data_IF_010209749674
#
_entry.id   IF_010209749674
#
_cell.length_a   1.000
_cell.length_b   1.000
_cell.length_c   1.000
_cell.angle_alpha   90.00
_cell.angle_beta   90.00
_cell.angle_gamma   90.00
#
_symmetry.space_group_name_H-M   'P 1'
#
loop_
_entity.id
_entity.type
_entity.pdbx_description
1 polymer ?
#
# COMPACT_ATOMS: atom_id res chain seq x y z
N UNK A 1 -5.08 -12.76 17.50
CA UNK A 1 -6.03 -11.84 18.45
C UNK A 1 -6.64 -11.31 17.21
N UNK A 2 -7.61 -11.22 17.21
CA UNK A 2 -8.96 -10.66 16.59
C UNK A 2 -9.13 -8.79 16.47
N UNK A 3 -8.89 -8.21 15.70
CA UNK A 3 -9.40 -6.95 15.63
C UNK A 3 -10.55 -6.55 16.59
N UNK A 4 -11.27 -7.72 15.32
CA UNK A 4 -13.05 -7.32 16.41
C UNK A 4 -13.41 -7.63 17.33
N UNK A 5 -12.76 -8.49 17.97
CA UNK A 5 -12.72 -8.85 19.84
C UNK A 5 -12.18 -7.50 20.05
N UNK A 6 -11.11 -6.99 19.76
CA UNK A 6 -10.38 -6.03 20.32
C UNK A 6 -11.43 -4.47 20.31
N UNK A 7 -12.02 -4.52 19.25
CA UNK A 7 -12.82 -3.10 18.70
C UNK A 7 -14.60 -3.52 19.37
N UNK A 8 -14.41 -4.61 20.16
CA UNK A 8 -15.65 -5.12 21.04
C UNK A 8 -15.40 -4.73 22.56
N UNK A 9 -13.88 -5.26 22.99
CA UNK A 9 -13.57 -4.84 24.34
C UNK A 9 -13.41 -3.17 24.39
N UNK A 10 -12.82 -2.85 23.28
CA UNK A 10 -13.25 -1.14 23.64
C UNK A 10 -14.82 -0.61 23.71
N UNK A 11 -15.52 -1.23 23.09
CA UNK A 11 -17.12 -0.67 22.97
C UNK A 11 -17.78 -1.16 24.42
N UNK A 12 -17.29 -2.48 24.77
CA UNK A 12 -17.30 -2.57 26.10
C UNK A 12 -17.37 -1.75 27.25
N UNK A 13 -15.64 -1.37 27.26
CA UNK A 13 -15.50 -0.59 28.16
C UNK A 13 -16.19 0.46 28.27
N UNK A 14 -16.35 1.65 27.09
CA UNK A 14 -17.32 2.60 26.81
C UNK A 14 -18.28 2.53 27.59
N UNK A 15 -19.23 1.25 27.18
CA UNK A 15 -20.56 0.91 27.62
C UNK A 15 -20.67 0.92 29.19
N UNK A 16 -19.22 0.31 29.85
CA UNK A 16 -19.48 -0.33 31.17
C UNK A 16 -20.40 -1.84 30.72
N UNK A 17 -19.97 -2.49 29.77
CA UNK A 17 -21.11 -3.85 29.67
C UNK A 17 -22.56 -3.89 29.32
N UNK A 18 -22.96 -2.52 29.40
CA UNK A 18 -24.45 -2.30 28.69
C UNK A 18 -24.50 -1.91 27.22
N UNK A 19 -25.78 -1.87 26.84
CA UNK A 19 -26.07 -1.33 25.16
C UNK A 19 -25.98 -0.05 24.92
N UNK A 20 -25.20 -0.27 23.69
CA UNK A 20 -24.38 0.85 23.18
C UNK A 20 -25.43 1.77 22.86
N UNK A 21 -25.39 2.87 23.59
CA UNK A 21 -26.35 4.57 23.34
C UNK A 21 -26.53 4.78 22.01
N UNK A 22 -25.07 5.29 21.88
CA UNK A 22 -24.39 5.42 20.35
C UNK A 22 -23.84 4.90 19.47
N UNK A 23 -24.08 4.85 17.82
CA UNK A 23 -24.02 4.02 16.61
C UNK A 23 -22.26 3.96 16.31
N UNK A 24 -21.60 3.01 16.58
CA UNK A 24 -19.96 3.45 16.20
C UNK A 24 -19.55 4.23 15.55
N UNK A 25 -20.51 4.14 14.36
CA UNK A 25 -19.96 5.41 13.45
C UNK A 25 -20.28 7.12 13.53
N UNK A 26 -21.02 7.33 14.97
CA UNK A 26 -20.96 8.59 15.22
C UNK A 26 -19.68 8.73 16.08
N UNK A 27 -19.26 7.43 17.02
CA UNK A 27 -18.12 7.23 17.56
C UNK A 27 -17.19 7.67 17.41
N UNK A 28 -17.06 7.26 15.87
CA UNK A 28 -15.79 7.41 15.35
C UNK A 28 -15.42 8.93 14.57
N UNK A 29 -16.19 9.62 14.71
CA UNK A 29 -16.70 11.08 14.25
C UNK A 29 -15.59 11.94 15.11
N UNK A 30 -14.79 12.79 14.59
CA UNK A 30 -13.68 13.44 15.64
C UNK A 30 -14.66 14.42 16.18
N UNK A 31 -14.73 15.21 17.89
CA UNK A 31 -14.78 15.97 18.76
C UNK A 31 -15.43 16.96 18.08
N UNK A 32 -14.91 17.63 17.26
CA UNK A 32 -14.69 19.39 17.11
C UNK A 32 -16.41 19.46 16.19
N UNK A 33 -16.80 17.96 15.93
CA UNK A 33 -17.82 17.72 14.92
C UNK A 33 -19.11 17.27 15.91
N UNK A 34 -18.73 17.35 16.87
CA UNK A 34 -19.69 17.05 18.02
C UNK A 34 -19.50 14.74 18.19
N UNK A 35 -18.77 14.23 17.78
CA UNK A 35 -18.14 12.61 17.82
C UNK A 35 -17.69 12.35 19.12
N UNK A 36 -17.15 11.27 19.23
CA UNK A 36 -15.95 11.05 20.20
C UNK A 36 -14.54 10.57 19.84
N UNK A 37 -14.17 10.70 18.84
CA UNK A 37 -13.12 11.10 18.07
C UNK A 37 -12.52 9.63 18.80
N UNK A 38 -12.96 8.45 18.22
CA UNK A 38 -13.31 7.18 18.93
C UNK A 38 -11.90 6.57 17.76
N UNK A 39 -10.73 5.99 17.85
CA UNK A 39 -10.47 5.49 16.73
C UNK A 39 -10.98 4.08 16.00
N UNK A 40 -11.42 3.45 14.63
CA UNK A 40 -11.46 2.57 13.92
C UNK A 40 -10.57 1.65 13.61
N UNK A 41 -10.12 0.84 14.36
CA UNK A 41 -9.05 0.01 14.41
C UNK A 41 -9.02 -0.98 13.08
N UNK A 42 -9.89 -1.42 12.27
CA UNK A 42 -9.85 -1.67 11.42
C UNK A 42 -9.21 -0.29 10.37
N UNK A 43 -9.85 0.41 9.85
CA UNK A 43 -9.30 1.56 9.95
C UNK A 43 -7.93 2.07 10.00
N UNK A 44 -7.78 2.14 10.67
CA UNK A 44 -6.18 2.29 12.10
C UNK A 44 -4.87 1.71 10.80
N UNK A 45 -5.40 0.01 11.11
CA UNK A 45 -5.12 -0.98 10.66
C UNK A 45 -4.17 -1.06 9.27
N UNK A 46 -5.57 -0.54 8.23
CA UNK A 46 -5.52 -0.27 7.14
C UNK A 46 -4.57 0.61 6.54
N UNK A 47 -4.63 2.11 7.35
CA UNK A 47 -3.39 3.31 7.01
C UNK A 47 -2.58 2.59 7.92
N UNK A 48 -2.07 1.95 8.75
CA UNK A 48 -0.94 1.39 8.83
C UNK A 48 -0.42 0.75 8.00
N UNK A 49 -0.81 -0.22 7.01
CA UNK A 49 -0.08 -1.23 6.34
C UNK A 49 -0.04 -0.03 4.56
N UNK A 50 -0.90 0.86 4.12
CA UNK A 50 -0.30 1.45 3.37
C UNK A 50 0.47 2.54 3.55
N UNK A 51 0.65 3.12 4.75
CA UNK A 51 2.26 3.99 4.79
C UNK A 51 2.92 3.04 5.36
N UNK A 52 3.08 1.73 5.41
CA UNK A 52 3.77 0.36 5.10
C UNK A 52 4.81 0.54 3.38
N UNK A 53 3.56 0.17 2.62
CA UNK A 53 3.67 0.89 1.17
C UNK A 53 4.03 1.46 0.23
N UNK A 54 3.57 2.64 1.07
CA UNK A 54 4.21 4.08 0.71
C UNK A 54 5.51 4.23 1.04
N UNK A 55 6.22 4.06 2.18
CA UNK A 55 7.68 4.07 2.37
C UNK A 55 8.81 2.87 1.33
N UNK A 56 7.87 2.42 0.51
CA UNK A 56 8.91 1.63 -0.07
C UNK A 56 8.76 2.60 -1.86
N UNK A 57 8.59 3.58 -1.51
CA UNK A 57 8.32 4.63 -2.57
C UNK A 57 9.43 5.64 -2.19
N UNK A 58 10.35 5.59 -0.67
CA UNK A 58 10.58 6.78 -0.73
C UNK A 58 12.10 6.19 -1.16
N UNK A 59 12.70 7.57 -0.90
CA UNK A 59 14.27 7.33 -1.48
C UNK A 59 14.93 6.42 -0.61
N UNK A 60 16.17 6.06 -1.09
CA UNK A 60 17.11 5.04 0.14
C UNK A 60 17.30 5.79 1.25
N UNK A 61 18.07 5.31 1.79
CA UNK A 61 18.21 5.60 3.49
C UNK A 61 17.33 6.07 4.50
N UNK A 62 15.56 6.71 4.03
CA UNK A 62 14.44 6.93 4.77
C UNK A 62 14.03 5.91 5.90
N UNK A 63 14.12 4.79 5.64
CA UNK A 63 13.91 3.42 6.36
C UNK A 63 14.67 2.29 6.11
N UNK A 64 15.53 1.84 7.24
CA UNK A 64 16.80 1.11 6.84
C UNK A 64 15.99 -0.98 6.53
N UNK A 65 14.38 -0.64 6.75
CA UNK A 65 13.88 -2.10 6.66
C UNK A 65 13.15 -1.97 4.93
N UNK A 66 13.04 -0.99 4.19
CA UNK A 66 12.62 -0.54 3.34
C UNK A 66 14.14 -1.21 2.13
N UNK A 67 15.34 -0.76 3.08
CA UNK A 67 16.19 -0.61 2.17
C UNK A 67 17.13 -2.31 2.07
N UNK A 68 17.02 -2.72 3.41
CA UNK A 68 17.20 -4.80 3.48
C UNK A 68 16.02 -5.47 2.58
N UNK A 69 14.93 -4.59 1.94
CA UNK A 69 13.77 -5.45 1.12
C UNK A 69 14.69 -4.80 -0.57
N UNK A 70 15.18 -4.17 -0.14
CA UNK A 70 15.56 -3.68 -1.91
C UNK A 70 16.68 -4.45 -2.14
N UNK A 71 17.89 -5.05 -0.80
CA UNK A 71 18.93 -5.38 -0.98
C UNK A 71 18.57 -7.17 -1.09
N UNK A 72 17.16 -7.49 -0.71
CA UNK A 72 17.14 -8.90 -0.45
C UNK A 72 15.98 -9.11 -2.19
N UNK A 73 14.99 -8.38 -2.75
CA UNK A 73 14.52 -8.39 -3.41
C UNK A 73 15.17 -7.94 -4.77
N UNK A 74 16.32 -6.92 -4.79
CA UNK A 74 16.86 -6.94 -5.72
C UNK A 74 15.82 -6.04 -7.07
N UNK A 75 15.98 -6.39 -8.03
CA UNK A 75 15.32 -5.69 -9.12
C UNK A 75 13.78 -6.20 -9.42
N UNK A 76 13.04 -6.69 -8.08
CA UNK A 76 11.71 -7.58 -8.57
C UNK A 76 11.37 -6.84 -7.23
N UNK A 77 11.20 -5.72 -6.86
CA UNK A 77 10.96 -5.17 -5.49
C UNK A 77 9.14 -5.15 -5.55
N UNK A 78 9.01 -5.38 -3.89
CA UNK A 78 7.25 -5.04 -4.24
C UNK A 78 6.62 -3.91 -4.54
N UNK A 79 7.59 -2.94 -4.88
CA UNK A 79 6.73 -1.42 -5.45
C UNK A 79 6.34 -1.73 -6.60
N UNK A 80 7.21 -2.38 -7.85
CA UNK A 80 6.44 -3.17 -8.93
C UNK A 80 5.16 -3.37 -8.88
N UNK A 81 4.64 -4.61 -7.85
CA UNK A 81 3.45 -5.32 -8.07
C UNK A 81 2.25 -4.26 -7.80
N UNK A 82 2.38 -3.25 -7.10
CA UNK A 82 1.39 -2.23 -6.28
C UNK A 82 0.55 -1.49 -7.76
N UNK A 83 1.62 -1.30 -8.68
CA UNK A 83 1.25 -0.43 -9.51
C UNK A 83 0.79 -1.34 -10.80
N UNK A 84 0.36 -2.28 -10.77
CA UNK A 84 0.24 -3.36 -11.82
C UNK A 84 -0.98 -3.93 -11.90
N UNK A 85 -1.71 -4.11 -12.58
CA UNK A 85 -2.52 -5.06 -12.65
C UNK A 85 -2.48 -6.31 -12.22
N UNK A 86 -3.15 -7.22 -11.48
CA UNK A 86 -2.20 -8.58 -11.41
C UNK A 86 -2.67 -9.75 -12.43
N UNK A 87 -2.86 -9.34 -13.34
CA UNK A 87 -2.80 -10.67 -14.53
C UNK A 87 -1.46 -9.78 -14.93
N UNK A 88 -0.42 -8.59 -14.98
CA UNK A 88 0.69 -8.35 -15.33
C UNK A 88 1.60 -8.56 -14.93
N UNK A 89 1.50 -8.50 -13.31
CA UNK A 89 2.61 -8.75 -12.25
C UNK A 89 3.62 -9.50 -12.63
N UNK A 90 4.74 -9.41 -12.49
CA UNK A 90 5.90 -10.80 -12.89
C UNK A 90 5.81 -11.63 -12.40
N UNK A 91 5.95 -12.76 -12.79
CA UNK A 91 6.37 -14.14 -11.98
C UNK A 91 7.88 -14.58 -12.14
N UNK A 92 7.95 -15.05 -10.80
CA UNK A 92 7.43 -15.60 -9.87
C UNK A 92 6.70 -14.59 -8.66
N UNK A 93 5.38 -14.81 -7.55
CA UNK A 93 5.65 -14.18 -6.45
C UNK A 93 5.73 -13.91 -5.60
N UNK A 94 6.36 -12.68 -5.40
CA UNK A 94 7.31 -12.58 -3.69
C UNK A 94 7.00 -13.50 -2.85
N UNK A 95 8.20 -13.96 -2.41
CA UNK A 95 8.21 -14.92 -1.36
C UNK A 95 7.67 -14.79 -0.40
N UNK A 96 8.03 -13.64 -0.02
CA UNK A 96 7.89 -13.57 1.35
C UNK A 96 5.92 -13.36 1.47
N UNK A 97 5.59 -14.02 3.04
CA UNK A 97 4.02 -13.92 3.55
C UNK A 97 3.92 -11.70 3.59
N UNK A 98 4.23 -11.74 4.41
CA UNK A 98 3.86 -9.98 4.59
C UNK A 98 3.98 -9.60 3.56
N UNK A 99 4.76 -9.47 2.32
CA UNK A 99 4.92 -8.59 1.10
C UNK A 99 3.69 -9.18 0.60
N UNK A 100 3.12 -10.60 0.17
CA UNK A 100 2.01 -11.07 -0.40
C UNK A 100 0.77 -10.44 0.18
N UNK A 101 0.57 -10.28 1.83
CA UNK A 101 0.04 -9.87 2.32
C UNK A 101 -0.12 -8.37 1.97
N UNK A 102 0.99 -8.01 2.22
CA UNK A 102 0.78 -6.59 1.53
C UNK A 102 0.02 -5.86 0.33
N UNK A 103 0.45 -6.61 -0.31
CA UNK A 103 -0.12 -6.59 -1.91
C UNK A 103 -1.51 -6.96 -1.88
N UNK A 104 -1.58 -8.15 -1.20
CA UNK A 104 -3.37 -8.55 -1.40
C UNK A 104 -4.16 -7.63 -0.52
N UNK A 105 -3.55 -7.00 0.29
CA UNK A 105 -4.66 -5.74 1.01
C UNK A 105 -4.45 -4.77 0.00
N UNK A 106 -3.40 -4.36 -0.26
CA UNK A 106 -3.31 -3.14 -1.66
C UNK A 106 -4.24 -3.23 -2.55
N UNK A 107 -4.49 -4.04 -3.04
CA UNK A 107 -5.38 -5.07 -3.91
C UNK A 107 -7.37 -4.61 -3.59
N UNK A 108 -7.70 -5.20 -2.05
CA UNK A 108 -8.60 -5.01 -2.01
C UNK A 108 -9.64 -3.63 -1.28
N UNK A 109 -7.94 -2.73 -0.87
CA UNK A 109 -8.16 -1.58 -0.76
C UNK A 109 -8.93 -0.55 -1.86
N UNK A 110 -7.62 -0.99 -3.11
CA UNK A 110 -7.51 -0.19 -4.28
C UNK A 110 -9.38 -0.29 -5.13
N UNK A 111 -9.43 -1.68 -4.80
CA UNK A 111 -10.76 -2.08 -5.22
C UNK A 111 -11.88 -1.21 -4.25
N UNK A 112 -11.76 -1.27 -3.16
CA UNK A 112 -12.82 -0.63 -2.11
C UNK A 112 -13.12 0.77 -2.38
N UNK A 113 -11.77 1.33 -2.98
CA UNK A 113 -11.83 2.81 -2.44
C UNK A 113 -11.27 3.30 -3.46
N UNK A 114 -11.61 2.29 -5.18
CA UNK A 114 -11.53 3.54 -6.31
C UNK A 114 -10.26 4.09 -6.58
N UNK A 115 -9.07 3.63 -6.11
CA UNK A 115 -7.59 4.18 -6.25
C UNK A 115 -6.56 4.04 -7.31
N UNK A 116 -7.80 3.01 -8.38
CA UNK A 116 -6.41 2.43 -9.02
C UNK A 116 -7.23 2.44 -10.53
N UNK A 117 -8.09 3.74 -10.65
CA UNK A 117 -8.62 4.39 -11.96
C UNK A 117 -7.93 5.58 -12.86
N UNK A 118 -6.41 4.76 -12.66
CA UNK A 118 -5.30 4.37 -13.96
C UNK A 118 -4.00 4.27 -13.78
N UNK A 119 -2.78 5.07 -14.72
CA UNK A 119 -1.98 4.30 -14.46
C UNK A 119 -1.03 5.55 -13.45
N UNK A 120 -0.39 5.07 -12.32
CA UNK A 120 -0.17 5.97 -11.29
C UNK A 120 1.57 6.44 -11.98
N UNK A 121 2.07 7.59 -11.66
CA UNK A 121 3.01 8.13 -11.86
C UNK A 121 4.33 6.95 -11.44
N UNK A 122 3.98 6.85 -9.99
CA UNK A 122 4.67 5.79 -9.72
C UNK A 122 4.82 4.13 -10.33
N UNK A 123 3.90 3.94 -11.52
CA UNK A 123 3.74 2.67 -12.18
C UNK A 123 5.45 2.93 -12.87
N UNK A 124 6.32 1.47 -13.00
CA UNK A 124 7.40 1.27 -13.49
C UNK A 124 7.01 1.46 -14.98
N UNK A 125 8.38 1.70 -14.97
CA UNK A 125 8.53 1.55 -16.68
C UNK A 125 9.47 0.06 -17.14
N UNK A 126 9.99 -0.32 -16.65
CA UNK A 126 10.95 -1.07 -16.89
C UNK A 126 10.44 -2.50 -16.48
N UNK A 127 10.36 -3.46 -17.16
CA UNK A 127 9.74 -4.56 -16.17
C UNK A 127 8.36 -4.66 -16.03
N UNK A 128 7.40 -3.77 -16.92
CA UNK A 128 6.57 -3.51 -17.01
C UNK A 128 5.84 -4.14 -18.35
N UNK A 129 4.92 -5.10 -18.30
CA UNK A 129 4.31 -5.91 -19.13
C UNK A 129 3.29 -5.14 -19.79
N UNK A 130 2.23 -4.06 -19.18
CA UNK A 130 1.78 -3.13 -20.04
C UNK A 130 2.73 -2.62 -21.22
N UNK A 131 4.21 -2.62 -21.14
CA UNK A 131 5.45 -1.35 -21.89
C UNK A 131 6.06 -3.35 -21.96
N UNK A 132 5.68 -3.23 -23.67
CA UNK A 132 6.68 -4.51 -24.29
C UNK A 132 8.04 -4.24 -24.37
N UNK A 133 8.03 -2.64 -24.66
CA UNK A 133 9.39 -2.12 -25.14
C UNK A 133 10.30 -2.12 -23.98
N UNK A 134 10.05 -2.05 -22.45
CA UNK A 134 10.53 -1.69 -21.35
C UNK A 134 10.92 -3.18 -20.73
N UNK A 135 10.34 -4.15 -21.36
CA UNK A 135 10.94 -5.88 -20.95
C UNK A 135 12.40 -5.95 -21.59
N UNK A 136 12.94 -5.39 -22.86
CA UNK A 136 14.19 -5.77 -23.48
C UNK A 136 15.32 -4.34 -23.08
N UNK A 137 16.19 -5.67 -22.65
CA UNK A 137 16.89 -4.97 -21.78
C UNK A 137 18.01 -3.72 -22.72
N UNK A 138 18.32 -3.86 -23.58
CA UNK A 138 19.11 -3.45 -24.86
C UNK A 138 18.64 -1.89 -24.92
N UNK A 139 17.59 -1.93 -24.95
CA UNK A 139 16.63 -0.50 -25.78
C UNK A 139 16.84 0.48 -24.56
N UNK A 140 17.12 -0.03 -23.63
CA UNK A 140 16.05 0.89 -22.16
C UNK A 140 17.03 0.87 -21.06
N UNK A 141 18.68 -0.17 -21.67
CA UNK A 141 19.47 -0.01 -20.87
C UNK A 141 19.91 1.83 -19.89
N UNK A 142 19.70 2.71 -21.02
CA UNK A 142 19.49 3.98 -21.15
C UNK A 142 18.68 5.34 -19.75
N UNK A 143 18.10 4.12 -19.74
CA UNK A 143 16.93 4.38 -18.82
C UNK A 143 17.45 4.47 -17.64
N UNK A 144 18.39 2.79 -17.25
CA UNK A 144 18.56 2.96 -15.93
C UNK A 144 19.50 4.04 -15.73
N UNK A 145 20.64 3.58 -16.94
CA UNK A 145 21.98 5.07 -16.16
C UNK A 145 21.30 6.25 -15.96
N UNK A 146 20.24 6.48 -16.18
CA UNK A 146 19.63 8.12 -16.01
C UNK A 146 18.62 7.94 -15.41
N UNK A 147 18.30 6.98 -14.32
CA UNK A 147 17.84 6.87 -13.02
C UNK A 147 16.26 6.99 -13.20
N UNK A 148 16.15 6.59 -14.57
CA UNK A 148 14.40 6.86 -15.13
C UNK A 148 14.25 5.36 -14.85
N UNK A 149 13.05 5.34 -13.69
CA UNK A 149 12.54 4.02 -13.47
C UNK A 149 10.87 4.52 -13.31
N UNK A 150 10.28 4.59 -13.43
CA UNK A 150 9.28 5.40 -13.34
C UNK A 150 8.72 6.45 -14.55
N UNK A 151 7.25 5.94 -14.22
CA UNK A 151 6.57 6.82 -15.31
C UNK A 151 6.67 8.24 -15.21
N UNK A 152 6.39 8.79 -14.13
CA UNK A 152 6.91 10.08 -13.57
C UNK A 152 7.80 10.68 -13.75
N UNK A 153 8.90 10.21 -14.36
CA UNK A 153 10.26 10.52 -14.40
C UNK A 153 10.20 10.98 -16.27
N UNK A 154 9.33 10.84 -16.41
CA UNK A 154 8.93 11.40 -17.98
C UNK A 154 8.56 12.86 -18.42
N UNK A 155 7.87 13.08 -17.18
CA UNK A 155 7.08 14.22 -17.31
C UNK A 155 8.06 15.29 -16.46
N UNK A 156 8.20 16.45 -17.01
CA UNK A 156 8.97 17.84 -16.42
C UNK A 156 7.93 18.15 -15.07
N UNK A 157 7.78 18.18 -13.64
CA UNK A 157 7.38 18.38 -13.29
C UNK A 157 6.66 19.79 -12.88
#
# INVERSE_FOLDING_TARGET
TDLRTLQTAIDRFIWNDRKPRVRRSTLYVPKHVGGLGLPNLLYYQHAAHLAQIQHWHLPPDHKRWVDLEHLIFGRDHPSLYIWLPKQQRPLPPPTSPAITYSIDLWDRLSDKFDLSSGLSPLTPILRNRMFPPGLTPQHYAHFEDRDIARLGHLYPN
#
